data_IF_254707934979
#
_entry.id   IF_254707934979
#
_cell.length_a   1.000
_cell.length_b   1.000
_cell.length_c   1.000
_cell.angle_alpha   90.00
_cell.angle_beta   90.00
_cell.angle_gamma   90.00
#
_symmetry.space_group_name_H-M   'P 1'
#
loop_
_entity.id
_entity.type
_entity.pdbx_description
1 polymer ?
#
# COMPACT_ATOMS: atom_id res chain seq x y z
N UNK A 1 -17.15 36.75 9.91
CA UNK A 1 -17.57 35.95 8.92
C UNK A 1 -16.76 34.85 8.20
N UNK A 2 -16.45 34.04 8.80
CA UNK A 2 -15.16 32.48 8.39
C UNK A 2 -15.88 31.88 7.35
N UNK A 3 -16.12 32.00 5.85
CA UNK A 3 -16.55 31.14 5.21
C UNK A 3 -15.69 29.59 4.93
N UNK A 4 -15.99 29.00 6.22
CA UNK A 4 -15.66 27.46 5.98
C UNK A 4 -15.78 27.05 4.84
N UNK A 5 -14.42 26.80 4.28
CA UNK A 5 -14.37 25.57 2.49
C UNK A 5 -15.17 25.16 2.60
N UNK A 6 -16.61 24.63 1.86
CA UNK A 6 -16.99 23.21 1.92
C UNK A 6 -15.84 21.99 1.80
N UNK A 7 -16.24 21.03 2.61
CA UNK A 7 -15.36 20.56 3.18
C UNK A 7 -15.22 19.64 1.95
N UNK A 8 -16.48 19.25 1.07
CA UNK A 8 -16.14 18.46 -0.04
C UNK A 8 -15.26 18.88 -1.34
N UNK A 9 -15.64 20.15 -1.71
CA UNK A 9 -14.72 21.11 -2.13
C UNK A 9 -12.60 20.68 -1.67
N UNK A 10 -12.53 20.88 -0.64
CA UNK A 10 -11.42 20.54 0.33
C UNK A 10 -10.42 18.98 -0.18
N UNK A 11 -11.61 18.32 0.03
CA UNK A 11 -11.72 16.92 -0.36
C UNK A 11 -11.05 16.23 -2.15
N UNK A 12 -11.53 16.89 -2.91
CA UNK A 12 -11.61 16.84 -4.28
C UNK A 12 -10.09 17.74 -4.21
N UNK A 13 -9.80 19.06 -3.63
CA UNK A 13 -8.78 19.85 -3.89
C UNK A 13 -7.44 18.65 -3.18
N UNK A 14 -7.40 18.05 -1.93
CA UNK A 14 -6.70 17.39 -1.66
C UNK A 14 -6.07 16.03 -2.55
N UNK A 15 -7.30 15.35 -3.19
CA UNK A 15 -7.08 14.22 -3.83
C UNK A 15 -6.41 14.10 -4.61
N UNK A 16 -6.75 15.40 -5.48
CA UNK A 16 -5.96 15.94 -6.85
C UNK A 16 -4.68 16.03 -6.06
N UNK A 17 -4.43 16.89 -5.41
CA UNK A 17 -2.62 17.31 -5.24
C UNK A 17 -2.13 16.32 -4.95
N UNK A 18 -2.57 15.26 -4.08
CA UNK A 18 -2.04 13.97 -3.51
C UNK A 18 -1.72 12.85 -4.35
N UNK A 19 -2.27 13.07 -5.56
CA UNK A 19 -2.61 11.85 -7.10
C UNK A 19 -1.22 12.75 -8.10
N UNK A 20 -1.01 14.19 -7.96
CA UNK A 20 -0.82 14.72 -8.59
C UNK A 20 0.72 15.24 -8.42
N UNK A 21 0.66 15.65 -7.02
CA UNK A 21 2.44 15.82 -6.66
C UNK A 21 3.22 15.42 -6.39
N UNK A 22 4.48 15.14 -6.37
CA UNK A 22 5.34 14.47 -6.03
C UNK A 22 6.39 15.57 -4.98
N UNK A 23 5.85 16.83 -4.46
CA UNK A 23 6.12 16.87 -3.53
C UNK A 23 5.61 16.80 -1.93
N UNK A 24 6.35 15.97 -1.50
CA UNK A 24 5.72 15.03 0.10
C UNK A 24 5.68 15.99 1.55
N UNK A 25 6.59 17.47 1.01
CA UNK A 25 6.30 18.71 2.00
C UNK A 25 5.18 19.17 1.76
N UNK A 26 4.90 19.38 0.55
CA UNK A 26 3.03 19.94 0.40
C UNK A 26 2.29 18.63 1.04
N UNK A 27 2.30 17.81 0.39
CA UNK A 27 1.41 16.77 0.69
C UNK A 27 0.95 16.34 2.39
N UNK A 28 2.46 16.16 3.38
CA UNK A 28 2.32 16.47 4.72
C UNK A 28 1.70 17.83 5.26
N UNK A 29 2.04 18.59 4.68
CA UNK A 29 0.88 19.97 5.29
C UNK A 29 -0.18 20.10 4.92
N UNK A 30 -0.32 19.37 3.75
CA UNK A 30 -1.89 19.74 3.77
C UNK A 30 -2.51 18.76 4.48
N UNK A 31 -2.07 17.61 4.84
CA UNK A 31 -2.90 16.75 5.53
C UNK A 31 -2.82 16.98 7.20
N UNK A 32 -1.92 17.84 7.58
CA UNK A 32 -2.07 18.89 8.94
C UNK A 32 -2.89 19.56 9.01
N UNK A 33 -3.08 20.73 7.72
CA UNK A 33 -4.10 21.63 7.71
C UNK A 33 -5.32 21.37 7.43
N UNK A 34 -5.55 20.36 7.83
CA UNK A 34 -7.23 19.69 7.37
C UNK A 34 -7.98 18.92 8.40
N UNK A 35 -9.47 19.46 7.93
CA UNK A 35 -10.20 18.49 9.31
C UNK A 35 -10.67 17.04 9.00
N UNK A 36 -10.94 16.52 9.80
CA UNK A 36 -10.67 14.95 10.16
C UNK A 36 -11.17 14.36 8.86
N UNK A 37 -10.90 13.73 8.26
CA UNK A 37 -11.44 13.01 7.06
C UNK A 37 -12.75 11.93 7.37
N UNK A 38 -13.53 12.09 8.34
CA UNK A 38 -14.46 11.24 8.66
C UNK A 38 -15.61 11.05 7.13
N UNK A 39 -16.01 10.20 7.02
CA UNK A 39 -16.99 9.56 6.01
C UNK A 39 -16.05 9.45 4.63
N UNK A 40 -14.48 9.63 4.33
CA UNK A 40 -14.24 10.00 2.84
C UNK A 40 -12.91 8.88 2.82
N UNK A 41 -13.65 7.62 2.33
CA UNK A 41 -12.91 6.90 2.14
C UNK A 41 -12.25 6.74 1.37
N UNK A 42 -12.54 7.17 0.14
CA UNK A 42 -11.72 7.28 -0.96
C UNK A 42 -10.46 8.12 -0.93
N UNK A 43 -10.62 9.27 -0.26
CA UNK A 43 -9.52 10.11 0.11
C UNK A 43 -8.53 9.56 1.15
N UNK A 44 -9.18 8.53 2.27
CA UNK A 44 -8.32 7.88 2.89
C UNK A 44 -7.20 6.81 2.19
N UNK A 45 -7.86 6.12 1.31
CA UNK A 45 -6.93 5.02 0.65
C UNK A 45 -6.21 5.76 -0.55
N UNK A 46 -6.39 7.29 -1.04
CA UNK A 46 -5.62 7.86 -1.70
C UNK A 46 -4.49 8.31 -0.99
N UNK A 47 -4.29 8.88 0.21
CA UNK A 47 -3.34 9.54 1.27
C UNK A 47 -2.45 7.38 1.45
N UNK A 48 -2.95 6.61 1.59
CA UNK A 48 -2.72 5.24 2.18
C UNK A 48 -1.50 4.87 1.32
N UNK A 49 -1.89 5.12 -0.18
CA UNK A 49 -1.32 4.57 -1.39
C UNK A 49 -0.16 5.60 -1.67
N UNK A 50 -0.35 6.66 -1.32
CA UNK A 50 0.52 7.99 -1.49
C UNK A 50 1.35 7.39 -0.67
N UNK A 51 1.42 7.06 0.71
CA UNK A 51 2.65 6.82 1.81
C UNK A 51 3.20 5.87 1.50
N UNK A 52 2.79 4.49 0.71
CA UNK A 52 3.08 3.70 0.08
C UNK A 52 4.31 3.75 -1.20
N UNK A 53 3.34 4.46 -2.15
CA UNK A 53 4.43 4.87 -3.04
C UNK A 53 5.48 5.71 -2.39
N UNK A 54 5.65 6.47 -1.52
CA UNK A 54 6.78 7.40 -1.01
C UNK A 54 8.07 6.52 -0.79
N UNK A 55 7.25 5.21 0.25
CA UNK A 55 8.75 4.12 0.94
C UNK A 55 9.00 3.26 -0.91
N UNK A 56 8.17 3.43 -1.71
CA UNK A 56 8.98 2.32 -2.83
C UNK A 56 9.86 3.54 -3.19
N UNK A 57 9.43 4.69 -3.66
CA UNK A 57 10.45 6.05 -4.17
C UNK A 57 12.05 5.85 -3.11
N UNK A 58 11.66 6.09 -2.32
CA UNK A 58 13.13 5.73 -1.19
C UNK A 58 13.65 4.50 -0.88
N UNK A 59 13.19 3.51 -1.88
CA UNK A 59 13.40 2.20 -1.81
C UNK A 59 13.79 1.14 -0.67
N UNK A 60 12.58 1.54 -0.12
CA UNK A 60 12.29 1.17 1.35
C UNK A 60 10.82 0.68 1.65
N UNK A 61 11.11 -0.78 2.33
CA UNK A 61 10.01 -1.75 2.19
C UNK A 61 10.09 -2.04 3.97
N UNK A 62 8.79 -1.10 4.95
CA UNK A 62 8.76 -1.59 6.02
C UNK A 62 7.60 -2.17 6.63
N UNK A 63 7.52 -2.81 7.73
CA UNK A 63 6.32 -3.32 8.51
C UNK A 63 4.93 -2.33 8.55
N UNK A 64 5.48 -0.98 8.13
CA UNK A 64 3.91 0.16 7.85
C UNK A 64 3.30 -0.09 7.02
N UNK A 65 4.47 -0.60 5.44
CA UNK A 65 3.09 -0.98 4.34
C UNK A 65 2.53 -2.11 4.84
N UNK A 66 2.59 -2.71 5.63
CA UNK A 66 1.88 -4.05 5.87
C UNK A 66 0.60 -2.99 7.06
N UNK A 67 0.83 -2.46 7.69
CA UNK A 67 -0.37 -1.37 7.78
C UNK A 67 -1.33 -0.67 7.09
N UNK A 68 -0.38 0.00 6.00
CA UNK A 68 -1.35 0.64 4.96
C UNK A 68 -2.48 -0.58 4.34
N UNK A 69 -1.73 -1.86 3.85
CA UNK A 69 -2.50 -2.69 3.45
C UNK A 69 -3.54 -3.05 4.03
N UNK A 70 -3.39 -3.61 5.17
CA UNK A 70 -4.71 -3.81 6.13
C UNK A 70 -5.36 -2.78 6.16
N UNK A 71 -5.23 -1.59 6.27
CA UNK A 71 -6.25 -0.26 6.46
C UNK A 71 -6.90 -0.31 5.03
N UNK A 72 -6.22 -0.22 3.68
CA UNK A 72 -6.65 -0.25 2.81
C UNK A 72 -7.97 -1.22 2.65
N UNK A 73 -7.47 -2.41 2.84
CA UNK A 73 -8.65 -3.20 2.61
C UNK A 73 -9.81 -3.31 3.70
N UNK A 74 -9.50 -3.17 4.56
CA UNK A 74 -10.63 -2.52 5.12
C UNK A 74 -11.77 -1.51 5.07
N UNK A 75 -11.02 -0.29 4.42
CA UNK A 75 -11.55 0.58 3.43
C UNK A 75 -12.13 -0.33 2.51
N UNK A 76 -11.69 -0.73 1.82
CA UNK A 76 -12.47 -1.83 0.38
C UNK A 76 -13.74 -2.28 0.48
N UNK A 77 -12.96 -3.58 1.91
CA UNK A 77 -14.34 -4.26 2.01
C UNK A 77 -15.31 -3.81 2.63
N UNK A 78 -15.35 -2.33 3.56
CA UNK A 78 -16.00 -1.38 3.82
C UNK A 78 -17.15 -1.19 2.74
N UNK A 79 -16.95 -0.63 1.47
CA UNK A 79 -17.47 -0.46 0.44
C UNK A 79 -18.14 -1.68 -0.52
N UNK A 80 -17.73 -2.77 0.09
CA UNK A 80 -17.91 -4.03 -0.86
C UNK A 80 -17.20 -4.30 -1.86
N UNK A 81 -16.01 -3.53 -2.18
CA UNK A 81 -15.01 -3.67 -3.03
C UNK A 81 -14.16 -5.39 -3.04
N UNK A 82 -14.05 -5.83 -4.46
CA UNK A 82 -12.98 -6.96 -4.35
C UNK A 82 -11.78 -6.23 -3.91
N UNK A 83 -11.41 -7.44 -3.01
CA UNK A 83 -9.58 -7.44 -2.76
C UNK A 83 -8.56 -7.69 -4.16
N UNK A 84 -8.19 -7.50 -4.56
CA UNK A 84 -7.12 -8.10 -5.61
C UNK A 84 -6.27 -8.63 -5.73
N UNK A 85 -5.62 -9.60 -6.68
CA UNK A 85 -4.50 -10.56 -6.38
C UNK A 85 -3.36 -9.84 -6.28
N UNK A 86 -3.44 -8.46 -6.70
CA UNK A 86 -1.98 -8.12 -6.86
C UNK A 86 -2.20 -7.63 -5.20
N UNK A 87 -2.59 -7.24 -4.69
CA UNK A 87 -2.52 -6.52 -3.34
C UNK A 87 -2.41 -7.79 -2.21
N UNK A 88 -2.64 -8.96 -2.38
CA UNK A 88 -2.57 -10.23 -1.43
C UNK A 88 -0.61 -10.80 -1.92
N UNK A 89 -0.66 -10.71 -3.17
CA UNK A 89 0.75 -10.75 -3.50
C UNK A 89 1.69 -9.95 -2.91
N UNK A 90 1.45 -8.40 -3.12
CA UNK A 90 2.41 -7.32 -2.37
C UNK A 90 2.00 -7.31 -0.75
N UNK A 91 1.45 -8.05 0.31
CA UNK A 91 1.13 -7.73 1.35
C UNK A 91 2.05 -9.09 1.64
N UNK A 92 1.69 -10.65 0.97
CA UNK A 92 3.00 -11.60 1.13
C UNK A 92 4.52 -11.27 0.94
N UNK A 93 4.65 -10.29 0.18
CA UNK A 93 6.32 -10.24 -0.54
C UNK A 93 7.08 -9.47 0.41
N UNK A 94 5.85 -8.00 0.79
CA UNK A 94 6.59 -7.38 1.90
C UNK A 94 6.70 -7.65 3.27
N UNK A 95 5.55 -8.98 3.65
CA UNK A 95 5.81 -9.42 4.84
C UNK A 95 7.27 -10.24 5.08
N UNK A 96 7.29 -10.80 3.65
CA UNK A 96 8.32 -11.50 3.89
C UNK A 96 9.75 -11.26 3.72
N UNK A 97 9.86 -10.14 2.70
CA UNK A 97 11.02 -8.56 3.01
C UNK A 97 11.44 -8.36 4.35
N UNK A 98 10.41 -7.73 5.13
CA UNK A 98 10.09 -7.74 6.45
C UNK A 98 11.22 -8.57 7.37
N UNK A 99 10.92 -9.98 6.96
CA UNK A 99 11.16 -10.88 8.13
C UNK A 99 12.78 -11.65 7.07
N UNK A 100 13.28 -11.88 6.20
CA UNK A 100 13.82 -12.53 5.78
C UNK A 100 15.14 -11.78 5.42
N UNK A 101 14.71 -10.88 5.01
CA UNK A 101 16.32 -9.53 6.05
C UNK A 101 17.29 -9.49 6.74
N UNK A 102 16.74 -10.12 7.65
CA UNK A 102 17.35 -10.38 8.61
C UNK A 102 17.92 -11.70 9.19
N UNK A 103 18.02 -12.62 7.86
CA UNK A 103 18.78 -13.78 7.94
C UNK A 103 20.24 -13.34 7.20
N UNK A 104 20.17 -12.94 6.39
CA UNK A 104 21.96 -12.83 5.91
C UNK A 104 22.73 -12.38 6.88
N UNK A 105 23.95 -12.85 6.95
CA UNK A 105 24.60 -12.11 8.01
C UNK A 105 24.24 -12.35 9.59
N UNK A 106 23.64 -13.30 10.19
CA UNK A 106 22.87 -13.51 11.15
C UNK A 106 23.52 -15.12 11.78
N UNK A 107 24.38 -15.14 12.78
CA UNK A 107 25.12 -16.05 13.41
C UNK A 107 24.37 -16.50 14.39
N UNK A 108 22.90 -15.63 14.79
CA UNK A 108 21.96 -16.13 15.77
C UNK A 108 20.54 -16.11 15.06
N UNK A 109 19.93 -16.71 14.44
CA UNK A 109 18.77 -17.08 14.22
C UNK A 109 17.76 -16.90 15.43
N UNK A 110 18.13 -16.89 16.33
CA UNK A 110 17.17 -16.93 17.58
C UNK A 110 16.82 -14.81 18.00
N UNK A 111 18.16 -14.16 17.21
CA UNK A 111 17.71 -12.94 17.25
C UNK A 111 16.60 -12.29 16.35
N UNK A 112 16.82 -10.92 15.71
CA UNK A 112 16.13 -10.31 15.12
C UNK A 112 15.07 -10.85 14.18
N UNK A 113 15.41 -12.02 13.63
CA UNK A 113 14.47 -13.22 12.81
C UNK A 113 13.74 -13.16 13.71
N UNK A 114 13.77 -14.32 14.49
CA UNK A 114 12.79 -14.69 15.25
C UNK A 114 12.08 -14.10 15.67
N UNK A 115 12.34 -12.66 16.60
CA UNK A 115 11.47 -11.27 16.76
C UNK A 115 10.63 -11.42 15.49
N UNK A 116 10.93 -11.01 14.51
CA UNK A 116 9.90 -10.87 13.21
C UNK A 116 9.27 -11.70 13.14
N UNK A 117 9.72 -13.06 12.70
CA UNK A 117 8.79 -14.01 13.01
C UNK A 117 6.94 -14.02 13.69
N UNK A 118 7.70 -14.20 14.91
CA UNK A 118 6.84 -13.72 16.45
C UNK A 118 5.62 -12.72 15.99
N UNK A 119 5.92 -11.55 15.54
CA UNK A 119 5.86 -10.42 15.51
C UNK A 119 4.54 -10.79 13.77
N UNK A 120 5.45 -10.47 12.76
CA UNK A 120 4.61 -10.51 12.04
C UNK A 120 3.74 -11.85 11.21
N UNK A 121 4.29 -13.13 11.59
CA UNK A 121 3.93 -14.33 11.48
C UNK A 121 2.84 -14.91 12.14
N UNK A 122 3.11 -15.25 13.35
CA UNK A 122 2.75 -15.89 14.42
C UNK A 122 1.43 -14.90 15.24
N UNK A 123 1.85 -13.16 15.44
CA UNK A 123 0.74 -12.64 15.97
C UNK A 123 0.10 -11.83 14.61
N UNK A 124 0.30 -10.68 13.72
CA UNK A 124 -0.13 -9.79 12.95
C UNK A 124 -0.81 -11.03 12.24
N UNK A 125 0.33 -11.83 11.02
CA UNK A 125 -0.80 -12.69 9.70
C UNK A 125 -1.94 -13.73 11.16
N UNK A 126 -1.47 -14.31 11.63
CA UNK A 126 -2.42 -14.96 12.14
C UNK A 126 -3.64 -14.89 13.06
N UNK A 127 -3.32 -13.59 13.59
CA UNK A 127 -5.10 -12.88 13.61
C UNK A 127 -5.85 -12.52 12.55
N UNK A 128 -5.54 -12.29 11.74
CA UNK A 128 -6.07 -11.77 10.25
C UNK A 128 -6.63 -13.14 9.98
N UNK A 129 -5.96 -13.79 10.05
CA UNK A 129 -6.55 -15.53 9.48
C UNK A 129 -7.51 -15.93 10.35
N UNK A 130 -7.65 -15.80 11.87
CA UNK A 130 -8.45 -16.21 12.49
C UNK A 130 -9.34 -15.35 12.69
N UNK A 131 -9.43 -13.51 12.35
CA UNK A 131 -10.45 -13.13 12.24
C UNK A 131 -11.50 -13.72 10.83
N UNK A 132 -11.10 -14.36 10.62
CA UNK A 132 -11.89 -14.39 8.95
C UNK A 132 -12.37 -13.35 8.56
N UNK A 133 -12.06 -12.12 8.52
CA UNK A 133 -12.93 -10.95 8.32
C UNK A 133 -11.64 -10.42 7.18
N UNK A 134 -10.70 -10.73 7.18
CA UNK A 134 -9.52 -10.40 5.90
C UNK A 134 -9.43 -11.02 4.98
N UNK A 135 -9.23 -10.44 3.69
CA UNK A 135 -9.60 -11.57 2.39
C UNK A 135 -7.61 -11.44 1.88
N UNK A 136 -6.88 -10.75 2.16
CA UNK A 136 -5.30 -10.56 2.75
C UNK A 136 -4.75 -11.85 2.66
N UNK A 137 -5.19 -12.77 3.30
CA UNK A 137 -4.44 -14.31 3.94
C UNK A 137 -4.84 -14.92 2.86
N UNK A 138 -3.76 -15.25 1.88
CA UNK A 138 -3.83 -16.46 0.56
C UNK A 138 -3.19 -17.50 0.80
N UNK A 139 -3.56 -18.69 -0.17
CA UNK A 139 -2.54 -19.85 0.30
C UNK A 139 -0.97 -19.20 -0.29
N UNK A 140 -1.02 -18.60 -0.71
CA UNK A 140 0.73 -18.13 -0.99
C UNK A 140 1.14 -17.94 0.10
N UNK A 141 0.20 -16.77 1.01
CA UNK A 141 0.66 -16.45 2.46
C UNK A 141 1.16 -17.53 3.88
N UNK A 142 -0.02 -18.64 3.54
CA UNK A 142 0.03 -19.63 3.96
C UNK A 142 1.40 -20.45 4.38
N UNK A 143 1.50 -20.31 2.73
CA UNK A 143 2.82 -21.68 2.71
C UNK A 143 4.28 -20.58 2.59
N UNK A 144 4.42 -19.60 2.28
CA UNK A 144 5.53 -18.63 2.85
C UNK A 144 5.28 -19.18 4.40
N UNK A 145 4.38 -18.75 5.18
CA UNK A 145 4.97 -19.03 6.50
C UNK A 145 5.17 -20.26 7.28
N UNK A 146 4.73 -21.23 6.64
CA UNK A 146 5.45 -22.19 6.89
C UNK A 146 6.85 -22.54 6.65
N UNK A 147 7.09 -21.72 5.52
CA UNK A 147 8.70 -21.95 4.99
C UNK A 147 9.44 -20.79 6.15
N UNK A 148 8.86 -19.60 6.65
CA UNK A 148 9.21 -18.88 7.63
C UNK A 148 9.90 -19.54 8.44
N UNK A 149 8.31 -20.03 9.45
CA UNK A 149 8.60 -21.05 10.89
C UNK A 149 9.66 -22.00 10.67
N UNK A 150 9.67 -22.52 9.46
CA UNK A 150 10.52 -24.43 9.49
C UNK A 150 11.97 -23.48 9.56
N UNK A 151 12.49 -21.86 8.86
CA UNK A 151 13.94 -21.33 8.88
C UNK A 151 13.94 -20.89 10.24
N UNK A 152 13.67 -21.04 11.48
CA UNK A 152 13.87 -20.48 12.53
C UNK A 152 14.91 -22.03 13.24
N UNK A 153 14.52 -22.75 12.81
CA UNK A 153 15.21 -24.16 13.30
C UNK A 153 15.83 -24.77 12.82
N UNK A 154 15.47 -24.50 10.99
CA UNK A 154 16.19 -25.08 9.74
C UNK A 154 17.24 -24.29 9.10
N UNK A 155 18.30 -24.80 8.85
CA UNK A 155 19.09 -23.70 8.01
C UNK A 155 19.02 -24.41 6.62
N UNK A 156 17.91 -25.14 6.26
CA UNK A 156 18.23 -25.69 4.33
C UNK A 156 16.95 -24.88 3.81
N UNK A 157 16.03 -24.20 5.18
CA UNK A 157 14.67 -23.58 4.95
C UNK A 157 15.42 -21.89 4.80
N UNK A 158 16.00 -21.80 5.88
CA UNK A 158 17.04 -20.55 5.79
C UNK A 158 17.88 -19.89 4.79
N UNK A 159 18.79 -20.80 3.85
CA UNK A 159 19.10 -20.59 2.54
C UNK A 159 18.51 -20.54 1.80
N UNK A 160 17.56 -21.12 1.57
CA UNK A 160 16.63 -20.76 0.47
C UNK A 160 16.07 -19.41 0.61
N UNK A 161 15.66 -19.22 1.70
CA UNK A 161 14.92 -17.94 1.81
C UNK A 161 16.06 -17.08 1.58
N UNK A 162 17.20 -16.93 1.85
CA UNK A 162 18.85 -15.88 1.89
C UNK A 162 18.58 -15.50 0.66
N UNK A 163 18.64 -16.64 -0.32
CA UNK A 163 18.96 -16.78 -1.65
C UNK A 163 17.64 -16.10 -2.67
N UNK A 164 16.60 -15.88 -2.15
CA UNK A 164 15.46 -15.14 -2.46
C UNK A 164 15.67 -13.51 -2.57
N UNK A 165 15.72 -13.07 -3.82
CA UNK A 165 15.78 -11.21 -4.03
C UNK A 165 14.49 -11.08 -3.65
N UNK A 166 14.45 -10.95 -1.91
CA UNK A 166 12.76 -10.49 -1.00
C UNK A 166 12.64 -8.93 -1.83
N UNK A 167 13.78 -8.05 -1.49
CA UNK A 167 13.27 -7.04 -1.21
C UNK A 167 12.66 -6.55 -3.08
N UNK A 168 12.94 -6.95 -4.00
CA UNK A 168 13.19 -6.94 -5.28
C UNK A 168 11.52 -7.35 -5.68
N UNK A 169 11.24 -8.60 -4.84
CA UNK A 169 9.50 -8.64 -5.30
C UNK A 169 8.78 -8.15 -4.60
N UNK A 170 9.27 -7.54 -3.09
CA UNK A 170 8.49 -6.68 -2.31
C UNK A 170 8.10 -5.23 -3.24
N UNK A 171 8.92 -4.64 -3.74
CA UNK A 171 9.19 -3.47 -4.19
C UNK A 171 8.35 -3.45 -6.14
N UNK A 172 8.65 -4.98 -6.78
CA UNK A 172 7.35 -4.66 -7.99
C UNK A 172 6.44 -5.22 -7.85
N UNK A 173 6.21 -5.95 -6.51
CA UNK A 173 4.68 -6.53 -6.33
C UNK A 173 3.84 -4.98 -5.84
N UNK A 174 4.23 -4.41 -5.37
CA UNK A 174 4.03 -2.97 -4.49
C UNK A 174 3.54 -2.18 -5.67
N UNK A 175 4.50 -2.30 -6.72
CA UNK A 175 4.10 -1.35 -7.89
C UNK A 175 3.08 -1.36 -8.68
N UNK A 176 2.97 -2.63 -8.89
CA UNK A 176 2.19 -4.13 -9.68
C UNK A 176 0.62 -3.19 -8.87
N UNK A 177 0.55 -3.61 -7.42
CA UNK A 177 -0.47 -2.84 -6.60
C UNK A 177 -1.17 -1.82 -6.96
N UNK A 178 -0.26 -0.73 -6.62
CA UNK A 178 -0.33 0.97 -6.73
C UNK A 178 -0.98 1.06 -7.89
N UNK A 179 -0.45 0.77 -9.63
CA UNK A 179 -0.91 0.78 -10.65
C UNK A 179 -2.16 0.12 -10.87
N UNK A 180 -2.54 -1.40 -10.51
CA UNK A 180 -3.88 -1.43 -10.24
C UNK A 180 -4.80 -0.76 -9.75
N UNK A 181 -5.18 -0.42 -7.98
CA UNK A 181 -5.27 0.43 -7.08
C UNK A 181 -5.98 1.94 -7.64
N UNK A 182 -4.68 2.41 -8.34
CA UNK A 182 -5.12 3.97 -8.73
C UNK A 182 -5.86 3.52 -9.75
N UNK A 183 -6.06 2.93 -11.15
CA UNK A 183 -6.37 2.56 -12.28
C UNK A 183 -7.60 2.18 -11.93
N UNK A 184 -8.16 1.46 -10.89
CA UNK A 184 -9.21 0.71 -10.28
C UNK A 184 -9.95 2.78 -9.25
N UNK A 185 -9.40 3.16 -8.96
CA UNK A 185 -10.19 4.74 -8.80
C UNK A 185 -10.23 5.46 -9.62
N UNK A 186 -9.92 5.41 -10.77
CA UNK A 186 -10.07 6.28 -11.95
C UNK A 186 -9.07 7.94 -11.59
N UNK A 187 -9.45 8.75 -12.44
CA UNK A 187 -8.70 10.23 -12.00
C UNK A 187 -9.81 10.74 -10.82
N UNK A 188 -8.71 12.01 -9.97
CA UNK A 188 -9.29 12.55 -9.06
C UNK A 188 -10.74 13.39 -9.82
N UNK A 189 -11.75 13.96 -9.17
CA UNK A 189 -12.59 14.74 -9.78
C UNK A 189 -12.15 15.80 -10.31
N UNK A 190 -11.08 16.66 -9.94
CA UNK A 190 -10.68 18.07 -10.62
C UNK A 190 -9.79 17.30 -11.71
N UNK A 191 -9.15 16.39 -11.58
CA UNK A 191 -8.66 15.63 -12.99
C UNK A 191 -9.30 15.66 -13.73
N UNK A 192 -10.53 15.20 -13.93
CA UNK A 192 -11.69 14.76 -14.97
C UNK A 192 -12.02 15.62 -15.49
N UNK A 193 -11.84 16.87 -14.51
CA UNK A 193 -12.19 18.11 -14.76
C UNK A 193 -11.70 18.96 -15.62
N UNK A 194 -10.09 19.03 -15.41
CA UNK A 194 -8.92 19.37 -16.26
C UNK A 194 -9.10 18.99 -17.83
N UNK A 195 -8.91 17.26 -18.01
CA UNK A 195 -8.90 16.51 -18.70
C UNK A 195 -10.01 17.10 -19.98
N UNK A 196 -11.13 17.27 -19.10
CA UNK A 196 -12.37 17.60 -19.94
C UNK A 196 -12.26 18.78 -20.67
N UNK A 197 -11.61 19.64 -19.87
CA UNK A 197 -11.27 21.30 -20.63
C UNK A 197 -10.65 21.34 -21.53
N UNK A 198 -9.39 20.33 -21.23
CA UNK A 198 -8.07 20.24 -22.18
C UNK A 198 -8.55 19.73 -23.24
N UNK A 199 -9.50 18.81 -23.71
CA UNK A 199 -10.10 18.22 -24.52
C UNK A 199 -11.06 19.07 -25.73
N UNK A 200 -11.88 19.84 -24.64
CA UNK A 200 -12.76 21.22 -25.76
C UNK A 200 -12.10 21.81 -26.18
N UNK A 201 -10.75 22.35 -25.83
CA UNK A 201 -9.63 23.52 -25.93
C UNK A 201 -8.87 22.74 -27.50
N UNK A 202 -8.45 21.53 -27.45
CA UNK A 202 -8.08 20.77 -28.48
C UNK A 202 -9.10 20.40 -29.75
N UNK A 203 -9.92 20.18 -29.46
CA UNK A 203 -11.28 19.58 -30.55
C UNK A 203 -11.36 20.81 -31.10
N UNK A 204 -11.80 22.15 -30.57
CA UNK A 204 -11.68 23.71 -31.24
C UNK A 204 -10.68 23.90 -31.93
N UNK A 205 -9.81 24.08 -32.17
CA UNK A 205 -8.31 24.23 -32.69
C UNK A 205 -8.41 22.87 -34.00
N UNK A 206 -8.81 22.12 -33.97
CA UNK A 206 -8.79 20.73 -35.40
C UNK A 206 -10.15 21.65 -36.15
N UNK A 207 -10.89 22.29 -35.90
CA UNK A 207 -12.64 22.38 -36.51
C UNK A 207 -12.39 23.92 -37.95
N UNK A 208 -11.10 24.44 -37.42
CA UNK A 208 -11.05 25.52 -38.73
C UNK A 208 -9.55 25.17 -39.75
N UNK A 209 -10.01 24.35 -40.35
CA UNK A 209 -9.49 24.46 -41.81
C UNK A 209 -10.05 24.00 -42.49
#
# INVERSE_FOLDING_TARGET
MDREMDREICGWIIEFLVRESTDEMLVKKLIQAFPPLNGRPRLKKTLLLHSIRNEILAGNVSERILDHLERIERIDRSQRLRIPDSMRQAYCAVALECTAKYLPGSSDRNGKYLDAVNRIWRSRIENLEKSKASKLVSERLRSRRRQVEAAVEDEEFANVLITINTLNDAMLTLRIYLREALASMGPSFLKSQCDSILERENGSISGDV
#
